data_IF_694339292125
#
_entry.id   IF_694339292125
#
_cell.length_a   1.000
_cell.length_b   1.000
_cell.length_c   1.000
_cell.angle_alpha   90.00
_cell.angle_beta   90.00
_cell.angle_gamma   90.00
#
_symmetry.space_group_name_H-M   'P 1'
#
loop_
_entity.id
_entity.type
_entity.pdbx_description
1 polymer ?
#
# COMPACT_ATOMS: atom_id res chain seq x y z
N UNK A 1 27.14 -34.20 -11.49
CA UNK A 1 25.65 -33.82 -11.55
C UNK A 1 25.46 -31.98 -11.96
N UNK A 2 25.48 -31.33 -12.73
CA UNK A 2 25.28 -30.13 -13.42
C UNK A 2 23.94 -29.84 -13.57
N UNK A 3 23.53 -29.11 -12.19
CA UNK A 3 22.51 -28.12 -12.17
C UNK A 3 22.37 -27.12 -12.96
N UNK A 4 21.48 -27.43 -13.69
CA UNK A 4 21.66 -26.54 -15.21
C UNK A 4 20.69 -25.11 -14.59
N UNK A 5 20.52 -24.72 -13.49
CA UNK A 5 19.67 -23.26 -12.90
C UNK A 5 20.41 -22.01 -12.55
N UNK A 6 21.88 -22.19 -12.12
CA UNK A 6 22.16 -20.46 -11.89
C UNK A 6 22.48 -19.73 -12.88
N UNK A 7 22.42 -19.92 -14.39
CA UNK A 7 22.38 -19.33 -15.45
C UNK A 7 22.00 -17.56 -15.28
N UNK A 8 20.49 -18.19 -14.88
CA UNK A 8 19.75 -16.71 -14.91
C UNK A 8 20.48 -15.84 -13.71
N UNK A 9 21.01 -14.68 -13.90
CA UNK A 9 21.14 -13.73 -12.74
C UNK A 9 20.49 -13.67 -11.61
N UNK A 10 20.69 -13.16 -10.87
CA UNK A 10 19.61 -12.51 -9.54
C UNK A 10 18.25 -12.49 -9.92
N UNK A 11 17.30 -13.42 -9.27
CA UNK A 11 15.88 -13.20 -9.14
C UNK A 11 16.06 -11.66 -8.71
N UNK A 12 14.67 -11.46 -9.86
CA UNK A 12 14.48 -10.22 -9.74
C UNK A 12 13.72 -9.76 -8.66
N UNK A 13 14.59 -8.53 -8.51
CA UNK A 13 14.31 -7.57 -6.93
C UNK A 13 12.92 -7.83 -6.95
N UNK A 14 12.06 -8.46 -5.80
CA UNK A 14 10.93 -8.27 -5.16
C UNK A 14 10.63 -6.92 -5.10
N UNK A 15 9.63 -6.63 -5.46
CA UNK A 15 9.00 -5.32 -5.84
C UNK A 15 9.05 -5.20 -4.25
N UNK A 16 9.46 -3.78 -3.93
CA UNK A 16 9.23 -3.30 -2.68
C UNK A 16 7.49 -3.47 -2.05
N UNK A 17 6.96 -3.29 -2.38
CA UNK A 17 5.27 -2.88 -2.88
C UNK A 17 5.05 -4.53 -2.73
N UNK A 18 4.29 -5.82 -2.59
CA UNK A 18 3.48 -6.27 -2.90
C UNK A 18 2.10 -6.19 -4.10
N UNK A 19 2.35 -6.81 -5.57
CA UNK A 19 1.76 -6.33 -6.64
C UNK A 19 0.18 -6.60 -6.33
N UNK A 20 -0.26 -7.59 -5.68
CA UNK A 20 -1.98 -7.34 -4.80
C UNK A 20 -2.27 -5.78 -4.62
N UNK A 21 -0.60 -5.32 -3.79
CA UNK A 21 -1.61 -4.49 -3.03
C UNK A 21 -2.14 -3.03 -3.91
N UNK A 22 -1.11 -3.61 -5.25
CA UNK A 22 -1.19 -2.53 -6.68
C UNK A 22 -2.51 -2.82 -7.01
N UNK A 23 -3.05 -3.99 -7.34
CA UNK A 23 -4.32 -4.46 -7.83
C UNK A 23 -5.65 -3.27 -6.58
N UNK A 24 -4.84 -4.09 -5.90
CA UNK A 24 -6.29 -3.28 -4.70
C UNK A 24 -6.72 -2.18 -4.86
N UNK A 25 -5.72 -1.42 -4.82
CA UNK A 25 -5.36 0.18 -4.90
C UNK A 25 -5.62 0.38 -6.29
N UNK A 26 -6.08 0.00 -7.52
CA UNK A 26 -6.93 0.41 -8.52
C UNK A 26 -8.03 -0.23 -8.23
N UNK A 27 -8.34 -0.80 -7.69
CA UNK A 27 -10.64 -1.38 -7.11
C UNK A 27 -10.56 -0.28 -6.83
N UNK A 28 -10.12 0.25 -5.78
CA UNK A 28 -10.06 1.24 -4.35
C UNK A 28 -10.51 2.36 -5.26
N UNK A 29 -9.61 2.99 -5.89
CA UNK A 29 -9.80 4.00 -6.83
C UNK A 29 -10.84 4.03 -7.69
N UNK A 30 -11.09 2.70 -8.05
CA UNK A 30 -12.46 2.96 -9.33
C UNK A 30 -13.72 2.38 -8.45
N UNK A 31 -13.57 2.43 -7.20
CA UNK A 31 -14.72 2.06 -5.99
C UNK A 31 -15.31 0.19 -6.35
N UNK A 32 -14.59 -0.36 -7.04
CA UNK A 32 -14.81 -1.61 -7.20
C UNK A 32 -14.99 -2.26 -5.10
N UNK A 33 -13.83 -1.97 -4.74
CA UNK A 33 -13.76 -2.21 -3.22
C UNK A 33 -13.86 -0.69 -1.97
N UNK A 34 -14.44 -1.41 -0.82
CA UNK A 34 -14.75 0.11 -0.35
C UNK A 34 -13.07 0.05 0.40
N UNK A 35 -13.12 1.47 1.38
CA UNK A 35 -12.38 1.73 2.23
C UNK A 35 -11.96 0.90 3.08
N UNK A 36 -12.58 -0.08 3.46
CA UNK A 36 -12.17 -0.84 4.53
C UNK A 36 -11.20 -2.31 3.84
N UNK A 37 -11.73 -2.23 2.84
CA UNK A 37 -11.07 -3.83 1.80
C UNK A 37 -9.87 -3.02 1.49
N UNK A 38 -9.80 -1.42 1.27
CA UNK A 38 -8.31 -0.91 1.14
C UNK A 38 -7.19 -0.47 2.17
N UNK A 39 -7.96 -0.75 3.12
CA UNK A 39 -7.32 -0.58 4.77
C UNK A 39 -6.78 -1.89 5.15
N UNK A 40 -6.91 -3.10 5.09
CA UNK A 40 -6.32 -4.51 4.89
C UNK A 40 -5.32 -4.53 4.15
N UNK A 41 -5.31 -4.05 3.43
CA UNK A 41 -3.84 -4.38 2.48
C UNK A 41 -2.83 -2.97 3.09
N UNK A 42 -3.53 -1.97 3.44
CA UNK A 42 -2.84 -0.90 3.99
C UNK A 42 -2.11 -1.71 5.67
N UNK A 43 -2.67 -2.29 6.40
CA UNK A 43 -2.40 -2.40 7.91
C UNK A 43 -1.55 -3.88 7.19
N UNK A 44 -1.28 -4.73 6.23
CA UNK A 44 -0.52 -5.30 5.82
C UNK A 44 1.11 -5.13 5.71
N UNK A 45 1.01 -3.59 5.20
CA UNK A 45 2.35 -3.17 5.02
C UNK A 45 2.83 -2.81 6.48
N UNK A 46 1.64 -2.64 6.99
CA UNK A 46 2.31 -2.51 8.92
C UNK A 46 2.68 -3.41 9.86
N UNK A 47 2.08 -4.66 9.22
CA UNK A 47 2.21 -5.71 9.70
C UNK A 47 3.56 -6.45 9.15
N UNK A 48 4.00 -6.20 7.47
CA UNK A 48 5.40 -6.44 7.51
C UNK A 48 6.20 -5.34 7.60
N UNK A 49 6.08 -4.60 8.65
CA UNK A 49 7.36 -3.48 8.53
C UNK A 49 7.76 -2.37 7.32
N UNK A 50 7.22 -2.93 6.30
CA UNK A 50 7.23 -2.23 5.11
C UNK A 50 7.46 -0.40 5.13
N UNK A 51 6.61 -0.24 6.24
CA UNK A 51 5.72 1.27 6.91
C UNK A 51 5.80 0.82 8.13
N UNK A 52 6.31 1.70 8.93
CA UNK A 52 6.40 1.99 10.64
C UNK A 52 5.82 3.56 10.96
N UNK A 53 4.91 3.89 12.08
CA UNK A 53 4.65 4.68 12.46
C UNK A 53 4.85 4.81 13.74
N UNK A 54 5.18 5.89 14.75
CA UNK A 54 5.54 5.37 16.63
C UNK A 54 4.11 4.86 17.19
N UNK A 55 3.17 5.58 16.36
CA UNK A 55 1.68 5.68 17.18
C UNK A 55 0.60 5.22 15.51
N UNK A 56 -0.04 3.84 16.10
CA UNK A 56 -1.13 4.21 15.01
C UNK A 56 -2.23 4.00 15.91
N UNK A 57 -3.90 4.96 15.72
CA UNK A 57 -4.76 4.21 16.26
C UNK A 57 -5.54 2.95 15.31
N UNK A 58 -6.15 2.00 15.59
CA UNK A 58 -6.80 0.91 15.58
C UNK A 58 -8.32 1.26 15.08
N UNK A 59 -8.92 0.75 14.05
CA UNK A 59 -9.94 1.20 13.51
C UNK A 59 -11.19 0.31 14.33
N UNK A 60 -11.50 1.51 15.35
CA UNK A 60 -12.32 1.34 16.41
C UNK A 60 -14.01 1.33 16.34
N UNK A 61 -14.13 1.79 15.00
CA UNK A 61 -16.01 2.53 14.75
C UNK A 61 -16.25 2.01 13.35
N UNK A 62 -17.75 1.99 12.62
CA UNK A 62 -17.77 1.79 11.34
C UNK A 62 -18.37 3.29 10.77
N UNK A 63 -17.46 3.61 10.98
CA UNK A 63 -17.64 5.28 10.54
C UNK A 63 -16.23 6.29 9.94
N UNK A 64 -15.29 5.62 10.02
CA UNK A 64 -14.11 6.28 8.97
C UNK A 64 -14.12 6.21 8.05
N UNK A 65 -14.06 7.18 7.13
CA UNK A 65 -13.75 7.24 5.76
C UNK A 65 -12.75 7.79 5.34
N UNK A 66 -12.10 7.13 4.07
CA UNK A 66 -10.97 8.19 3.55
C UNK A 66 -11.52 9.28 2.76
N UNK A 67 -11.53 10.56 3.17
CA UNK A 67 -11.24 11.48 2.18
C UNK A 67 -10.80 11.19 0.78
N UNK A 68 -11.97 11.78 -0.01
CA UNK A 68 -11.75 11.50 -1.44
C UNK A 68 -10.47 12.03 -2.11
N UNK A 69 -10.28 12.98 -1.77
CA UNK A 69 -8.46 13.50 -2.38
C UNK A 69 -6.68 12.72 -2.32
N UNK A 70 -7.56 11.51 -1.10
CA UNK A 70 -6.74 10.70 -0.95
C UNK A 70 -6.65 10.10 -2.15
N UNK A 71 -7.25 9.33 -3.08
CA UNK A 71 -7.65 8.45 -3.85
C UNK A 71 -7.04 9.25 -5.19
N UNK A 72 -6.57 10.88 -5.03
CA UNK A 72 -5.66 11.14 -6.30
C UNK A 72 -4.20 10.33 -5.91
N UNK A 73 -3.75 10.52 -4.54
CA UNK A 73 -2.10 9.97 -4.80
C UNK A 73 -2.31 8.85 -5.33
N UNK A 74 -2.82 7.67 -4.63
CA UNK A 74 -3.63 6.62 -5.15
C UNK A 74 -3.70 6.33 -6.54
N UNK A 75 -3.97 7.10 -7.24
CA UNK A 75 -4.00 7.05 -8.67
C UNK A 75 -2.82 8.02 -9.50
N UNK A 76 -1.76 8.72 -8.68
CA UNK A 76 -0.93 9.07 -9.30
C UNK A 76 0.33 7.79 -9.37
N UNK A 77 0.24 7.31 -8.44
CA UNK A 77 1.42 6.02 -7.97
C UNK A 77 0.54 4.53 -8.92
N UNK A 78 -0.45 4.41 -8.89
CA UNK A 78 -1.19 3.54 -10.60
C UNK A 78 -0.58 4.06 -11.68
N UNK A 79 -0.38 5.69 -12.07
CA UNK A 79 -0.22 5.50 -12.79
C UNK A 79 0.94 5.99 -13.33
N UNK A 80 1.98 5.60 -12.22
CA UNK A 80 3.75 5.63 -12.24
C UNK A 80 4.28 7.36 -12.48
N UNK A 81 3.16 7.84 -11.76
CA UNK A 81 3.42 8.98 -11.46
C UNK A 81 4.74 9.70 -10.53
N UNK A 82 4.29 8.63 -8.91
CA UNK A 82 5.21 8.76 -7.96
C UNK A 82 5.52 7.42 -7.53
N UNK A 83 6.94 7.11 -7.03
CA UNK A 83 7.44 6.38 -6.40
C UNK A 83 6.72 5.71 -5.86
N UNK A 84 7.03 3.55 -5.72
CA UNK A 84 6.68 3.35 -4.36
C UNK A 84 7.39 4.19 -3.11
N UNK A 85 8.27 4.73 -2.86
CA UNK A 85 8.58 4.86 -1.46
C UNK A 85 7.74 6.31 -1.46
N UNK A 86 7.33 7.32 -2.92
CA UNK A 86 6.22 8.30 -2.16
C UNK A 86 5.31 8.07 -2.09
N UNK A 87 4.94 7.04 -2.39
CA UNK A 87 3.20 6.37 -2.48
C UNK A 87 3.38 5.92 -0.78
N UNK A 88 4.45 4.88 0.17
CA UNK A 88 4.76 4.59 1.53
C UNK A 88 4.99 6.22 2.28
N UNK A 89 5.41 7.08 1.76
CA UNK A 89 5.74 8.19 2.88
C UNK A 89 4.46 8.91 2.61
N UNK A 90 3.64 9.06 1.57
CA UNK A 90 2.08 9.76 1.73
C UNK A 90 1.29 8.97 2.99
N UNK A 91 1.44 7.37 2.99
CA UNK A 91 0.64 6.46 3.67
C UNK A 91 1.15 6.76 5.06
N UNK A 92 2.17 6.84 5.13
CA UNK A 92 2.63 7.02 6.64
C UNK A 92 2.42 8.45 6.97
N UNK A 93 2.49 9.53 6.71
CA UNK A 93 2.07 10.93 6.25
C UNK A 93 0.52 10.93 7.00
N UNK A 94 -0.77 9.89 5.91
CA UNK A 94 -1.66 10.37 6.29
C UNK A 94 -2.30 9.78 7.80
N UNK A 95 -1.56 8.07 8.62
CA UNK A 95 -1.35 7.70 9.18
C UNK A 95 -1.05 8.80 10.28
N UNK A 96 0.03 9.08 10.96
CA UNK A 96 0.56 9.91 11.26
C UNK A 96 -0.36 11.20 11.49
N UNK A 97 -1.16 11.73 10.93
CA UNK A 97 -2.02 13.22 10.81
C UNK A 97 -3.99 12.36 11.11
N UNK A 98 -4.00 11.31 11.06
CA UNK A 98 -4.75 10.59 12.10
C UNK A 98 -6.33 11.33 10.81
N UNK A 99 -5.39 10.99 9.29
CA UNK A 99 -6.31 11.06 7.94
C UNK A 99 -6.91 9.65 7.87
N UNK A 100 -6.22 8.67 8.17
CA UNK A 100 -6.17 7.01 7.68
C UNK A 100 -6.04 7.20 9.28
N UNK A 101 -6.89 5.63 9.47
CA UNK A 101 -6.90 4.83 11.37
C UNK A 101 -6.76 3.10 10.48
N UNK A 102 -5.66 2.87 11.12
CA UNK A 102 -5.39 1.14 10.44
C UNK A 102 -4.86 0.30 11.60
#
# INVERSE_FOLDING_TARGET
>A
LKISGFEKGLPPELPKIPQWIKVNTEWWITNQISDLEFLEGIDFLFEKQIISVPERDVISESQWKIPQWVKVSAGWWQEEKISDDDFLNIIENLVQRKIIVV
#
